data_IF_722680164201
#
_entry.id   IF_722680164201
#
_cell.length_a   1.000
_cell.length_b   1.000
_cell.length_c   1.000
_cell.angle_alpha   90.00
_cell.angle_beta   90.00
_cell.angle_gamma   90.00
#
_symmetry.space_group_name_H-M   'P 1'
#
loop_
_entity.id
_entity.type
_entity.pdbx_description
1 polymer ?
#
# COMPACT_ATOMS: atom_id res chain seq x y z
N UNK A 1 7.44 -4.45 19.68
CA UNK A 1 8.70 -4.75 19.88
C UNK A 1 9.20 -3.51 18.52
N UNK A 2 9.78 -2.65 18.28
CA UNK A 2 10.05 -1.77 16.38
C UNK A 2 11.20 -2.26 16.19
N UNK A 3 11.15 -3.10 15.22
CA UNK A 3 12.85 -3.78 14.50
C UNK A 3 12.97 -2.21 13.88
N UNK A 4 13.92 -1.81 13.99
CA UNK A 4 14.55 -0.73 12.75
C UNK A 4 13.64 1.01 12.66
N UNK A 5 14.65 1.97 11.70
CA UNK A 5 14.10 2.95 11.65
C UNK A 5 12.30 3.15 10.75
N UNK A 6 11.64 4.07 11.51
CA UNK A 6 10.52 4.26 10.42
C UNK A 6 11.07 4.75 8.87
N UNK A 7 10.38 4.14 8.14
CA UNK A 7 10.62 4.81 6.99
C UNK A 7 8.63 5.59 6.73
N UNK A 8 9.51 6.84 6.14
CA UNK A 8 8.88 7.83 5.77
C UNK A 8 8.80 8.04 3.79
N UNK A 9 8.38 7.97 3.18
CA UNK A 9 8.74 8.32 1.97
C UNK A 9 7.62 9.11 1.28
N UNK A 10 7.70 9.98 0.88
CA UNK A 10 7.13 11.07 0.08
C UNK A 10 7.08 10.28 -1.50
N UNK A 11 5.70 9.83 -1.84
CA UNK A 11 5.15 9.39 -2.97
C UNK A 11 5.00 10.82 -3.67
N UNK A 12 4.82 10.24 -5.01
CA UNK A 12 4.63 11.07 -6.48
C UNK A 12 2.80 10.86 -5.97
N UNK A 13 1.97 11.76 -5.60
CA UNK A 13 1.03 10.98 -4.63
C UNK A 13 0.04 9.75 -5.94
N UNK A 14 0.00 10.45 -7.38
CA UNK A 14 -0.80 10.17 -8.34
C UNK A 14 -0.42 8.37 -9.02
N UNK A 15 1.12 8.57 -9.49
CA UNK A 15 1.68 7.95 -9.83
C UNK A 15 1.68 6.28 -9.45
N UNK A 16 2.16 6.20 -7.95
CA UNK A 16 2.71 5.24 -7.03
C UNK A 16 1.44 4.92 -5.91
N UNK A 17 0.67 5.57 -5.88
CA UNK A 17 -0.59 5.30 -4.75
C UNK A 17 -0.81 3.62 -4.86
N UNK A 18 -1.73 3.45 -6.05
CA UNK A 18 -2.09 2.20 -6.30
C UNK A 18 -0.76 0.54 -6.35
N UNK A 19 0.32 1.33 -6.34
CA UNK A 19 2.02 0.68 -6.58
C UNK A 19 2.12 -0.08 -4.89
N UNK A 20 2.12 0.94 -4.26
CA UNK A 20 2.01 0.99 -2.62
C UNK A 20 1.47 0.33 -2.14
N UNK A 21 -0.09 0.54 -2.32
CA UNK A 21 -1.50 0.00 -2.01
C UNK A 21 -1.43 -1.56 -1.99
N UNK A 22 -1.18 -2.69 -3.49
CA UNK A 22 -0.77 -3.61 -3.65
C UNK A 22 0.70 -4.41 -3.35
N UNK A 23 1.66 -3.35 -3.16
CA UNK A 23 2.50 -3.99 -2.24
C UNK A 23 2.70 -4.15 -1.16
N UNK A 24 1.79 -2.98 0.00
CA UNK A 24 1.52 -3.70 1.06
C UNK A 24 0.39 -5.06 1.42
N UNK A 25 -0.56 -4.83 0.74
CA UNK A 25 -1.66 -5.97 0.68
C UNK A 25 -0.93 -7.43 0.24
N UNK A 26 0.30 -7.34 -0.93
CA UNK A 26 0.61 -8.61 -1.34
C UNK A 26 1.92 -9.16 -0.26
N UNK A 27 2.31 -8.14 0.83
CA UNK A 27 3.26 -8.26 1.94
C UNK A 27 3.07 -10.18 2.21
N UNK A 28 1.98 -10.03 3.04
CA UNK A 28 1.42 -11.38 3.48
C UNK A 28 1.73 -12.88 2.51
N UNK A 29 1.27 -12.46 1.12
CA UNK A 29 1.36 -13.45 -0.08
C UNK A 29 3.08 -14.05 0.02
N UNK A 30 3.48 -12.67 -0.02
CA UNK A 30 4.83 -12.73 -0.43
C UNK A 30 6.10 -13.44 1.12
N UNK A 31 5.35 -13.03 2.25
CA UNK A 31 6.17 -13.74 3.54
C UNK A 31 5.70 -15.77 3.21
N UNK A 32 4.87 -15.90 2.56
CA UNK A 32 4.33 -17.17 2.78
C UNK A 32 3.36 -17.55 3.45
N UNK A 33 2.72 -16.50 4.16
CA UNK A 33 1.67 -16.74 5.27
C UNK A 33 0.23 -16.89 4.43
N UNK A 34 -0.03 -16.37 3.66
CA UNK A 34 -1.51 -16.97 2.81
C UNK A 34 -0.82 -16.81 1.81
N UNK A 35 -2.22 -17.63 0.65
CA UNK A 35 -2.20 -17.75 -0.76
C UNK A 35 -2.43 -16.70 -1.54
N UNK A 36 -3.46 -16.15 -0.83
CA UNK A 36 -4.06 -14.68 -1.16
C UNK A 36 -3.99 -13.45 -0.58
N UNK A 37 -3.89 -12.39 -1.00
CA UNK A 37 -3.69 -10.84 -0.18
C UNK A 37 -5.37 -10.83 0.98
N UNK A 38 -6.87 -11.54 -0.01
CA UNK A 38 -7.83 -11.20 0.85
C UNK A 38 -7.89 -12.28 1.80
N UNK A 39 -6.86 -13.31 1.71
CA UNK A 39 -7.54 -13.91 3.38
C UNK A 39 -6.57 -13.72 4.82
N UNK A 40 -5.59 -12.71 4.35
CA UNK A 40 -4.96 -11.80 5.34
C UNK A 40 -5.88 -10.58 6.04
N UNK A 41 -6.68 -11.34 7.19
CA UNK A 41 -7.57 -10.46 7.57
C UNK A 41 -6.93 -8.79 8.36
N UNK A 42 -5.59 -8.44 8.40
CA UNK A 42 -5.01 -7.29 8.95
C UNK A 42 -4.40 -6.73 7.43
N UNK A 43 -5.69 -7.05 7.05
CA UNK A 43 -5.13 -5.59 5.71
C UNK A 43 -6.65 -4.98 5.40
N UNK A 44 -6.58 -3.95 4.98
CA UNK A 44 -7.96 -3.55 3.83
C UNK A 44 -8.35 -3.76 2.58
N UNK A 45 -7.48 -4.88 2.06
CA UNK A 45 -7.62 -5.78 0.75
C UNK A 45 -8.98 -5.77 0.55
N UNK A 46 -9.78 -6.20 1.25
CA UNK A 46 -10.96 -6.80 1.20
C UNK A 46 -12.19 -5.26 0.81
N UNK A 47 -11.80 -4.64 1.80
CA UNK A 47 -12.40 -3.48 1.46
C UNK A 47 -12.16 -2.85 0.05
N UNK A 48 -11.19 -3.12 -0.23
CA UNK A 48 -10.74 -2.20 -1.56
C UNK A 48 -11.15 -3.39 -2.85
N UNK A 49 -10.99 -4.50 -2.85
CA UNK A 49 -12.05 -5.49 -3.80
C UNK A 49 -13.87 -5.63 -3.46
N UNK A 50 -13.83 -4.80 -2.47
CA UNK A 50 -15.40 -4.70 -2.42
C UNK A 50 -16.28 -6.31 -1.80
N UNK A 51 -15.00 -6.89 -0.78
CA UNK A 51 -15.24 -8.24 -0.39
C UNK A 51 -15.95 -8.10 1.22
N UNK A 52 -15.67 -6.63 1.55
CA UNK A 52 -15.84 -6.25 3.13
C UNK A 52 -16.70 -4.58 2.69
N UNK A 53 -17.50 -4.43 3.85
CA UNK A 53 -17.79 -2.75 3.60
C UNK A 53 -16.46 -2.11 4.31
N UNK A 54 -15.91 -1.02 3.97
CA UNK A 54 -14.85 -0.20 4.34
C UNK A 54 -15.02 0.67 6.28
N UNK A 55 -14.48 0.48 7.21
CA UNK A 55 -14.94 1.18 8.03
C UNK A 55 -14.68 2.60 8.04
N UNK A 56 -15.47 3.83 8.55
CA UNK A 56 -15.72 5.08 8.30
C UNK A 56 -14.09 5.62 8.28
N UNK A 57 -12.57 5.29 8.63
CA UNK A 57 -11.83 5.82 8.72
C UNK A 57 -11.07 5.75 7.80
N UNK A 58 -11.60 4.25 7.15
CA UNK A 58 -10.79 3.68 5.46
C UNK A 58 -11.05 4.61 4.60
N UNK A 59 -10.05 5.54 4.04
CA UNK A 59 -10.50 6.31 2.59
C UNK A 59 -10.68 5.00 1.37
N UNK A 60 -11.52 4.68 1.12
CA UNK A 60 -11.64 3.77 -0.37
C UNK A 60 -12.13 4.65 -1.39
N UNK A 61 -12.51 5.63 -1.05
CA UNK A 61 -13.18 6.12 -2.35
C UNK A 61 -12.36 7.36 -2.64
N UNK A 62 -11.25 7.53 -1.78
CA UNK A 62 -10.37 8.29 -2.24
C UNK A 62 -9.29 7.12 -3.36
N UNK A 63 -9.04 6.23 -3.14
CA UNK A 63 -8.43 5.22 -3.91
C UNK A 63 -8.95 4.79 -4.91
N UNK A 64 -10.42 4.65 -4.61
CA UNK A 64 -11.23 3.78 -6.07
C UNK A 64 -11.40 5.59 -7.10
N UNK A 65 -11.50 6.45 -6.43
CA UNK A 65 -11.86 7.84 -7.31
C UNK A 65 -10.24 7.86 -8.14
N UNK A 66 -9.25 7.72 -7.46
CA UNK A 66 -7.90 7.89 -7.86
C UNK A 66 -7.37 6.51 -9.23
N UNK A 67 -8.14 5.44 -8.75
CA UNK A 67 -8.28 4.48 -9.97
C UNK A 67 -8.86 4.34 -10.76
N UNK A 68 -9.45 5.23 -11.34
CA UNK A 68 -11.14 5.53 -12.22
C UNK A 68 -10.97 6.84 -12.75
N UNK A 69 -9.61 7.53 -12.61
CA UNK A 69 -9.39 9.13 -12.99
C UNK A 69 -10.47 9.97 -12.88
N UNK A 70 -11.42 9.75 -11.95
CA UNK A 70 -12.48 10.19 -11.05
C UNK A 70 -13.28 10.25 -9.95
N UNK A 71 -13.76 11.15 -9.12
CA UNK A 71 -14.60 10.92 -7.53
C UNK A 71 -15.64 9.85 -7.89
N UNK A 72 -15.69 9.04 -7.00
CA UNK A 72 -17.00 8.03 -7.30
C UNK A 72 -18.23 8.92 -6.33
N UNK A 73 -19.27 8.74 -7.01
CA UNK A 73 -20.21 8.75 -6.55
C UNK A 73 -21.44 7.90 -6.48
N UNK A 74 -21.37 6.76 -7.15
CA UNK A 74 -22.53 5.67 -6.88
C UNK A 74 -21.67 4.57 -6.82
N UNK A 75 -22.88 3.89 -6.12
CA UNK A 75 -22.58 2.33 -5.99
C UNK A 75 -21.53 1.07 -7.28
N UNK A 76 -22.34 1.97 -8.22
CA UNK A 76 -21.76 1.46 -9.52
C UNK A 76 -20.08 1.96 -9.68
N UNK A 77 -20.09 2.86 -9.41
CA UNK A 77 -18.69 3.94 -9.36
C UNK A 77 -17.87 2.66 -8.47
N UNK A 78 -17.67 2.27 -7.15
CA UNK A 78 -17.39 1.60 -6.32
C UNK A 78 -16.93 0.21 -6.83
N UNK A 79 -18.22 -0.78 -7.61
CA UNK A 79 -18.05 -1.86 -7.74
C UNK A 79 -16.83 -1.58 -8.99
N UNK A 80 -17.39 -0.85 -10.16
CA UNK A 80 -16.07 -0.68 -11.43
C UNK A 80 -14.65 -0.85 -10.31
N UNK A 81 -14.50 0.36 -9.71
CA UNK A 81 -13.55 0.53 -9.21
C UNK A 81 -12.81 -0.53 -8.70
N UNK A 82 -13.40 -1.48 -7.46
CA UNK A 82 -13.33 -2.36 -7.16
C UNK A 82 -12.69 -3.80 -7.86
N UNK A 83 -13.52 -3.78 -8.99
CA UNK A 83 -13.44 -5.02 -10.17
C UNK A 83 -11.75 -5.08 -10.81
N UNK A 84 -11.91 -3.51 -10.93
CA UNK A 84 -10.53 -2.86 -11.36
C UNK A 84 -9.32 -3.24 -10.60
N UNK A 85 -9.73 -3.07 -9.13
CA UNK A 85 -8.67 -3.44 -8.54
C UNK A 85 -8.33 -4.66 -8.07
N UNK A 86 -9.00 -5.39 -8.33
CA UNK A 86 -8.66 -6.52 -7.91
C UNK A 86 -8.30 -7.36 -9.34
N UNK A 87 -8.28 -7.19 -10.15
CA UNK A 87 -7.49 -7.62 -11.54
C UNK A 87 -5.63 -7.31 -11.78
N UNK A 88 -5.21 -6.73 -11.22
CA UNK A 88 -3.89 -6.29 -11.22
C UNK A 88 -3.18 -7.63 -9.72
N UNK A 89 -3.82 -7.60 -8.90
CA UNK A 89 -2.93 -8.25 -7.59
C UNK A 89 -2.23 -9.51 -7.74
N UNK A 90 -2.65 -10.37 -8.88
CA UNK A 90 -1.95 -11.63 -9.05
C UNK A 90 -0.21 -11.28 -10.03
N UNK A 91 0.06 -10.30 -10.23
CA UNK A 91 1.37 -9.48 -11.29
C UNK A 91 1.98 -8.53 -10.55
N UNK A 92 1.61 -8.72 -9.43
CA UNK A 92 2.82 -7.76 -8.72
C UNK A 92 3.75 -8.20 -7.55
N UNK A 93 4.00 -9.68 -7.77
CA UNK A 93 5.35 -10.39 -7.65
C UNK A 93 6.47 -9.84 -7.50
N UNK A 94 6.51 -9.29 -8.49
CA UNK A 94 8.06 -8.50 -8.66
C UNK A 94 7.84 -7.16 -8.68
N UNK A 95 7.19 -6.20 -8.45
CA UNK A 95 7.27 -5.02 -8.15
C UNK A 95 8.70 -4.14 -7.49
N UNK A 96 9.60 -4.05 -8.51
CA UNK A 96 10.46 -3.41 -8.30
C UNK A 96 10.60 -1.95 -7.54
N UNK A 97 9.51 -1.58 -6.42
CA UNK A 97 9.28 -0.80 -5.98
C UNK A 97 10.34 0.16 -5.30
N UNK A 98 11.08 -0.28 -5.19
CA UNK A 98 12.41 -0.41 -3.96
C UNK A 98 13.72 0.35 -5.46
N UNK A 99 13.54 -0.31 -6.23
CA UNK A 99 14.29 0.21 -7.71
C UNK A 99 14.53 1.43 -7.65
N UNK A 100 13.19 1.31 -8.46
CA UNK A 100 13.31 2.94 -9.16
C UNK A 100 12.08 3.77 -8.09
N UNK A 101 11.27 3.79 -7.19
CA UNK A 101 10.18 4.99 -6.69
C UNK A 101 10.69 5.57 -4.93
N UNK A 102 11.56 4.62 -4.39
CA UNK A 102 11.30 4.51 -3.02
C UNK A 102 13.14 5.39 -2.62
N UNK A 103 13.67 5.46 -3.71
CA UNK A 103 15.21 6.12 -2.77
C UNK A 103 15.20 7.38 -2.78
N UNK A 104 13.74 8.27 -2.55
CA UNK A 104 14.14 9.56 -2.12
C UNK A 104 13.45 9.70 -0.28
N UNK A 105 14.58 8.92 0.61
CA UNK A 105 14.87 8.58 2.11
C UNK A 105 14.21 9.73 2.50
N UNK A 106 13.27 10.10 3.18
CA UNK A 106 12.92 11.70 4.41
C UNK A 106 12.87 10.46 5.89
N UNK A 107 14.55 10.79 6.18
CA UNK A 107 14.88 10.22 7.08
C UNK A 107 14.54 11.46 8.64
N UNK A 108 13.11 10.77 8.76
CA UNK A 108 12.21 11.51 10.51
C UNK A 108 12.96 10.37 11.44
N UNK A 109 14.24 11.20 11.89
CA UNK A 109 15.20 10.84 12.51
C UNK A 109 15.97 11.16 12.70
N UNK A 110 16.56 12.29 13.81
CA UNK A 110 17.73 13.33 13.38
C UNK A 110 19.11 12.80 13.59
N UNK A 111 20.20 13.44 13.12
CA UNK A 111 21.26 13.13 13.17
C UNK A 111 22.22 12.48 14.60
N UNK A 112 21.51 13.00 15.34
CA UNK A 112 22.13 11.96 16.92
C UNK A 112 22.14 10.69 17.28
N UNK A 113 21.54 10.04 16.18
CA UNK A 113 21.38 8.63 16.03
C UNK A 113 22.80 7.83 15.50
N UNK A 114 23.25 8.72 14.42
CA UNK A 114 24.44 7.30 13.41
C UNK A 114 25.51 7.81 14.41
N UNK A 115 25.95 9.19 15.22
CA UNK A 115 27.56 8.73 16.15
C UNK A 115 28.23 7.86 16.80
N UNK A 116 26.84 7.05 17.20
CA UNK A 116 27.15 6.09 18.47
C UNK A 116 27.97 4.52 17.72
N UNK A 117 27.54 4.40 16.50
CA UNK A 117 28.07 2.73 16.24
C UNK A 117 29.28 2.86 15.15
N UNK A 118 29.82 3.84 15.05
CA UNK A 118 31.68 3.40 14.66
C UNK A 118 32.66 4.30 15.29
N UNK A 119 33.13 3.78 16.21
CA UNK A 119 34.11 3.59 16.66
C UNK A 119 34.45 3.29 18.77
N UNK A 120 35.11 2.40 18.59
CA UNK A 120 35.41 2.29 20.50
C UNK A 120 34.30 1.14 21.03
#
# INVERSE_FOLDING_TARGET
>A
MFQGRFKAILIDRDAYLLEVCRYVELNPVRAGMVDAPQAWPWSSCRAHVGEAGAPAWLDTDGLHGHLLGQPVHTAGDTRRAARRYAHPVAAARDVRLWDSALNKQICLGDDTLWRGCRAG
#
